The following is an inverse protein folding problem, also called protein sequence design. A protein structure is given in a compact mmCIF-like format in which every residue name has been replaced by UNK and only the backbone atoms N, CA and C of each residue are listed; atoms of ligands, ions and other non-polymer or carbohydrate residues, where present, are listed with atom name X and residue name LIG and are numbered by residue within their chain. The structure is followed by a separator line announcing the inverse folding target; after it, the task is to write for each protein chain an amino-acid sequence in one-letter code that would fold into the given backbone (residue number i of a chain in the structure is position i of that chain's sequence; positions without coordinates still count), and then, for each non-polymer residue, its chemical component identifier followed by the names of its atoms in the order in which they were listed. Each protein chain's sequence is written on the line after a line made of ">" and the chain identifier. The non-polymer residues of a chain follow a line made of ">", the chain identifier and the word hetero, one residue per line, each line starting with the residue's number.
data_IF_652737287487
#
_entry.id   IF_652737287487
#
_cell.length_a   1.000
_cell.length_b   1.000
_cell.length_c   1.000
_cell.angle_alpha   90.00
_cell.angle_beta   90.00
_cell.angle_gamma   90.00
#
_symmetry.space_group_name_H-M   'P 1'
#
loop_
_entity.id
_entity.type
_entity.pdbx_description
1 polymer ?
#
# COMPACT_ATOMS: atom_id res chain seq x y z
N UNK A 1 33.12 13.87 13.83
CA UNK A 1 32.81 12.48 13.59
C UNK A 1 31.43 11.91 14.72
N UNK A 2 30.69 12.51 15.47
CA UNK A 2 29.88 12.29 16.30
C UNK A 2 28.53 12.74 15.39
N UNK A 3 27.58 11.96 15.33
CA UNK A 3 25.68 12.57 15.13
C UNK A 3 25.90 11.90 13.98
N UNK A 4 26.30 10.92 13.18
CA UNK A 4 24.98 10.13 12.32
C UNK A 4 23.97 9.27 13.30
N UNK A 5 23.29 10.26 13.87
CA UNK A 5 22.02 9.65 14.44
C UNK A 5 21.28 9.60 13.57
N UNK A 6 21.22 8.13 12.64
CA UNK A 6 20.03 8.07 11.89
C UNK A 6 18.63 8.28 12.08
N UNK A 7 17.83 8.46 11.58
CA UNK A 7 16.25 8.98 12.49
C UNK A 7 16.20 7.68 12.68
N UNK A 8 15.81 7.30 13.32
CA UNK A 8 14.91 6.10 13.89
C UNK A 8 13.72 5.73 13.40
N UNK A 9 12.88 6.63 12.41
CA UNK A 9 11.44 6.97 12.57
C UNK A 9 11.14 6.05 10.88
N UNK A 10 12.71 5.55 10.36
CA UNK A 10 12.27 4.30 9.12
C UNK A 10 11.82 3.24 9.60
N UNK A 11 12.19 2.71 10.70
CA UNK A 11 12.00 1.24 10.84
C UNK A 11 10.53 0.19 11.40
N UNK A 12 9.89 1.18 11.73
CA UNK A 12 8.28 0.83 11.52
C UNK A 12 7.70 0.72 10.47
N UNK A 13 8.03 1.58 9.63
CA UNK A 13 7.03 1.87 8.21
C UNK A 13 8.27 0.71 6.97
N UNK A 14 9.63 1.12 7.20
CA UNK A 14 9.81 0.31 6.18
C UNK A 14 10.18 -1.43 6.34
N UNK A 15 9.99 -1.85 7.77
CA UNK A 15 9.58 -3.16 7.91
C UNK A 15 8.35 -3.87 7.16
N UNK A 16 6.59 -2.45 7.52
CA UNK A 16 5.77 -2.87 6.47
C UNK A 16 5.94 -2.88 5.30
N UNK A 17 7.14 -1.90 4.35
CA UNK A 17 6.72 -1.99 2.80
C UNK A 17 7.67 -3.07 2.50
N UNK A 18 9.07 -3.35 3.53
CA UNK A 18 10.50 -4.54 2.93
C UNK A 18 9.94 -5.48 3.27
N UNK A 19 8.71 -5.94 4.17
CA UNK A 19 8.34 -7.52 3.97
C UNK A 19 6.95 -7.65 3.64
N UNK A 20 6.79 -6.72 2.60
CA UNK A 20 5.63 -7.33 1.75
C UNK A 20 6.02 -7.78 0.04
N UNK A 21 7.24 -8.37 -0.36
CA UNK A 21 7.40 -9.24 -1.09
C UNK A 21 6.88 -10.29 -1.89
N UNK A 22 5.70 -11.01 -1.15
CA UNK A 22 4.65 -11.66 -1.48
C UNK A 22 3.56 -11.93 -0.36
N UNK A 23 2.53 -10.95 -0.67
CA UNK A 23 0.94 -11.14 -0.31
C UNK A 23 0.08 -12.31 -1.11
N UNK A 24 0.25 -13.66 -0.84
CA UNK A 24 -1.26 -14.39 -1.14
C UNK A 24 -1.91 -14.05 -1.14
N UNK A 25 -3.50 -14.64 -2.37
CA UNK A 25 -4.39 -13.65 -2.59
C UNK A 25 -5.29 -13.86 -1.20
N UNK A 26 -5.37 -14.44 -0.09
CA UNK A 26 -5.65 -14.34 1.05
C UNK A 26 -4.99 -13.64 1.89
N UNK A 27 -4.97 -11.96 2.11
CA UNK A 27 -6.30 -11.16 1.83
C UNK A 27 -5.52 -10.00 1.17
N UNK A 28 -6.38 -9.54 0.18
CA UNK A 28 -6.32 -8.51 -0.65
C UNK A 28 -6.87 -7.41 0.36
N UNK A 29 -8.05 -7.38 1.26
CA UNK A 29 -8.84 -7.09 2.13
C UNK A 29 -7.84 -6.62 3.41
N UNK A 30 -6.88 -7.95 4.03
CA UNK A 30 -6.36 -7.13 5.17
C UNK A 30 -4.91 -6.20 4.24
N UNK A 31 -4.38 -6.73 3.67
CA UNK A 31 -3.55 -5.76 2.55
C UNK A 31 -3.91 -4.18 2.47
N UNK A 32 -5.43 -4.23 2.40
CA UNK A 32 -5.95 -2.67 2.11
C UNK A 32 -5.51 -2.12 3.48
N UNK A 33 -6.69 -3.07 4.35
CA UNK A 33 -7.01 -2.51 5.72
C UNK A 33 -5.70 -1.69 6.32
N UNK A 34 -4.39 -3.07 6.49
CA UNK A 34 -3.16 -2.32 6.68
C UNK A 34 -2.57 -1.14 6.06
N UNK A 35 -2.78 -1.24 4.93
CA UNK A 35 -1.99 0.21 4.13
C UNK A 35 -3.05 1.32 4.36
N UNK A 36 -4.51 1.26 4.89
CA UNK A 36 -5.24 2.57 4.92
C UNK A 36 -5.13 3.07 5.87
N UNK A 37 -4.64 2.49 7.15
CA UNK A 37 -4.47 2.29 8.45
C UNK A 37 -2.88 3.04 8.41
N UNK A 38 -1.94 2.46 7.67
CA UNK A 38 -0.49 3.16 7.40
C UNK A 38 -0.57 4.61 6.94
N UNK A 39 -1.39 4.49 5.55
CA UNK A 39 -1.56 5.86 5.26
C UNK A 39 -2.24 7.15 5.89
N UNK A 40 -3.11 6.84 7.08
CA UNK A 40 -3.66 7.77 8.24
C UNK A 40 -2.43 8.15 8.68
N UNK A 41 -1.65 7.15 9.32
CA UNK A 41 -0.79 7.49 10.55
C UNK A 41 0.42 8.33 9.60
N UNK A 42 0.57 7.75 8.45
CA UNK A 42 1.52 8.58 7.24
C UNK A 42 1.02 10.09 7.44
N UNK A 43 -0.21 10.45 6.58
CA UNK A 43 -0.71 12.27 6.91
C UNK A 43 -0.22 12.70 8.14
N UNK A 44 -0.82 11.82 9.17
CA UNK A 44 -0.68 12.49 10.73
C UNK A 44 0.62 13.34 11.31
N UNK A 45 1.56 12.27 10.34
CA UNK A 45 3.05 12.85 11.51
C UNK A 45 4.34 12.94 10.17
N UNK A 46 3.47 13.27 8.80
CA UNK A 46 4.45 13.74 7.99
C UNK A 46 4.59 15.42 7.71
N UNK A 47 4.30 16.03 8.21
CA UNK A 47 4.59 17.57 8.55
C UNK A 47 5.76 17.21 9.48
N UNK A 48 5.65 16.70 10.69
CA UNK A 48 6.79 16.67 11.54
C UNK A 48 8.09 15.67 11.27
N UNK A 49 7.82 14.89 10.57
CA UNK A 49 8.97 14.40 9.91
C UNK A 49 9.90 14.54 8.59
N UNK A 50 8.84 15.50 7.75
CA UNK A 50 9.59 16.84 6.95
C UNK A 50 10.31 17.85 7.42
N UNK A 51 9.87 18.48 8.72
CA UNK A 51 10.44 19.82 9.10
C UNK A 51 11.82 18.90 9.66
N UNK A 52 12.19 17.39 10.37
CA UNK A 52 13.08 17.06 11.39
C UNK A 52 13.86 16.65 10.29
N UNK A 53 13.56 16.10 9.00
CA UNK A 53 14.45 15.48 7.82
C UNK A 53 14.81 17.02 7.53
N UNK A 54 14.25 17.77 7.11
CA UNK A 54 14.94 19.14 6.34
C UNK A 54 15.77 20.14 7.45
N UNK A 55 15.79 19.72 8.54
CA UNK A 55 16.75 20.49 9.59
C UNK A 55 17.71 19.80 9.48
N UNK A 56 17.61 18.24 9.72
CA UNK A 56 18.82 17.45 10.02
C UNK A 56 20.08 17.80 8.52
N UNK A 57 18.85 17.45 7.38
CA UNK A 57 19.45 18.31 6.27
C UNK A 57 20.46 19.36 6.43
N UNK A 58 19.71 20.72 6.61
CA UNK A 58 20.03 21.83 6.41
C UNK A 58 21.22 21.91 7.31
N UNK A 59 21.67 21.54 8.61
CA UNK A 59 22.57 21.35 9.22
C UNK A 59 24.05 20.42 8.86
N UNK A 60 23.35 19.15 8.29
CA UNK A 60 24.68 18.96 7.40
C UNK A 60 25.04 19.22 6.53
N UNK A 61 24.38 20.28 5.49
CA UNK A 61 25.22 21.29 4.35
C UNK A 61 26.03 22.26 5.13
N UNK A 62 25.12 23.20 6.11
CA UNK A 62 26.07 24.31 6.63
C UNK A 62 27.13 23.69 7.14
N UNK A 63 26.73 22.56 7.72
CA UNK A 63 28.53 21.85 8.54
C UNK A 63 29.78 21.87 7.39
N UNK A 64 29.01 20.86 6.16
CA UNK A 64 29.90 20.76 5.01
C UNK A 64 30.42 21.91 4.40
N UNK A 65 29.70 23.00 4.42
CA UNK A 65 30.34 24.41 3.93
C UNK A 65 31.09 25.14 4.71
N UNK A 66 30.75 24.88 6.22
CA UNK A 66 31.80 25.30 6.87
C UNK A 66 33.15 24.67 6.67
N UNK A 67 33.10 23.02 6.94
CA UNK A 67 34.81 22.89 6.72
C UNK A 67 35.02 22.95 5.54
N UNK A 68 34.58 22.57 4.45
CA UNK A 68 35.01 23.38 2.86
C UNK A 68 35.75 24.74 3.22
N UNK A 69 35.15 25.49 3.90
CA UNK A 69 35.74 27.15 3.85
C UNK A 69 36.55 26.88 4.89
N UNK A 70 36.88 26.19 5.96
CA UNK A 70 37.96 26.54 6.66
C UNK A 70 38.89 25.25 6.06
N UNK A 71 38.34 24.54 5.16
CA UNK A 71 40.07 24.23 4.06
C UNK A 71 40.32 24.96 3.32
N UNK A 72 39.54 25.80 2.77
CA UNK A 72 39.61 27.02 1.66
C UNK A 72 40.45 27.81 2.63
N UNK A 73 40.39 28.63 3.85
CA UNK A 73 40.99 29.50 4.58
C UNK A 73 42.10 28.87 5.22
N UNK A 74 42.72 27.39 5.04
CA UNK A 74 44.17 27.52 5.38
C UNK A 74 44.65 26.66 4.42
N UNK A 75 44.33 26.28 2.99
CA UNK A 75 44.87 26.63 1.74
C UNK A 75 45.44 28.07 1.69
N UNK A 76 44.80 28.87 1.74
CA UNK A 76 45.11 30.10 1.70
C UNK A 76 46.15 30.77 2.66
N UNK A 77 46.19 30.56 3.66
CA UNK A 77 47.35 30.39 5.02
C UNK A 77 48.62 29.68 4.86
N UNK A 78 48.60 28.37 4.17
CA UNK A 78 49.77 27.68 3.76
C UNK A 78 50.17 28.60 2.49
N UNK A 79 49.30 29.02 1.46
CA UNK A 79 49.64 29.89 0.39
C UNK A 79 50.95 30.88 0.77
N UNK A 80 50.50 31.54 1.63
CA UNK A 80 51.31 32.98 2.21
C UNK A 80 52.39 32.25 2.73
N UNK A 81 53.03 31.44 3.16
CA UNK A 81 54.33 30.53 3.35
C UNK A 81 54.83 29.88 2.69
N UNK A 82 54.32 29.60 1.36
CA UNK A 82 55.12 28.68 0.38
C UNK A 82 55.85 29.01 -0.82
N UNK A 83 57.21 29.31 -0.34
CA UNK A 83 58.29 29.90 -1.19
C UNK A 83 58.83 29.21 -2.83
N UNK A 84 58.63 27.66 -2.59
CA UNK A 84 59.07 26.91 -3.86
C UNK A 84 58.22 26.86 -4.98
N UNK A 85 58.25 26.60 -6.11
CA UNK A 85 57.45 26.48 -7.38
C UNK A 85 56.49 25.35 -7.14
N UNK A 86 57.68 24.12 -6.81
CA UNK A 86 56.92 22.97 -6.19
C UNK A 86 56.13 22.88 -5.06
N UNK A 87 55.68 23.69 -4.43
CA UNK A 87 54.78 23.81 -3.36
C UNK A 87 53.78 24.64 -3.81
N UNK A 88 53.63 25.30 -4.48
CA UNK A 88 53.13 26.18 -5.27
C UNK A 88 51.57 25.67 -6.05
N UNK A 89 52.59 25.05 -7.25
CA UNK A 89 51.88 23.57 -7.85
C UNK A 89 51.03 22.89 -7.27
N UNK A 90 51.55 22.10 -5.95
CA UNK A 90 50.63 21.00 -4.82
C UNK A 90 49.56 22.02 -4.40
N UNK A 91 49.69 23.32 -4.21
CA UNK A 91 48.26 24.15 -3.41
C UNK A 91 47.80 24.17 -4.43
N UNK A 92 48.05 25.01 -6.04
CA UNK A 92 47.03 24.86 -6.38
C UNK A 92 46.12 23.16 -7.27
N UNK A 93 46.71 22.31 -6.88
CA UNK A 93 46.46 21.27 -7.17
C UNK A 93 45.35 20.76 -5.76
N UNK A 94 45.79 21.10 -4.60
CA UNK A 94 44.94 21.30 -3.38
C UNK A 94 43.65 21.96 -3.70
N UNK A 95 43.51 23.46 -4.14
CA UNK A 95 42.59 24.05 -4.43
C UNK A 95 41.74 23.52 -5.44
N UNK A 96 41.92 23.03 -6.90
CA UNK A 96 41.20 22.02 -7.73
C UNK A 96 40.60 21.21 -6.94
N UNK A 97 41.39 20.37 -6.44
CA UNK A 97 40.54 19.04 -5.83
C UNK A 97 39.73 19.43 -4.72
N UNK A 98 39.44 20.26 -3.98
CA UNK A 98 38.55 21.19 -3.29
C UNK A 98 37.78 21.90 -3.94
N UNK A 99 37.49 22.40 -4.98
CA UNK A 99 36.46 23.02 -5.76
C UNK A 99 35.99 22.01 -6.56
N UNK A 100 36.27 20.53 -7.00
CA UNK A 100 35.80 19.06 -7.47
C UNK A 100 35.27 18.39 -6.44
N UNK A 101 35.40 18.40 -4.93
CA UNK A 101 34.94 17.58 -4.03
C UNK A 101 33.70 18.70 -3.64
N UNK A 102 33.50 20.09 -3.28
CA UNK A 102 32.71 20.91 -3.29
C UNK A 102 31.76 20.67 -4.27
N UNK A 103 32.04 20.83 -5.67
CA UNK A 103 30.71 20.09 -6.36
C UNK A 103 30.33 18.63 -6.83
N UNK A 104 31.32 17.74 -6.14
CA UNK A 104 30.98 16.61 -6.35
C UNK A 104 30.06 16.70 -4.74
N UNK A 105 30.01 17.04 -3.75
CA UNK A 105 28.81 17.20 -2.44
C UNK A 105 27.52 17.87 -3.07
N UNK A 106 27.69 18.83 -3.57
CA UNK A 106 26.44 19.15 -3.97
C UNK A 106 25.83 18.67 -5.14
N UNK A 107 26.42 17.91 -6.54
CA UNK A 107 25.65 16.39 -6.73
C UNK A 107 24.72 15.88 -5.89
N UNK A 108 25.92 15.36 -4.93
CA UNK A 108 25.51 14.29 -4.28
C UNK A 108 24.45 14.53 -3.22
N UNK A 109 24.42 15.61 -2.61
CA UNK A 109 23.17 15.82 -1.90
C UNK A 109 21.76 16.30 -2.60
N UNK A 110 21.82 16.57 -4.13
CA UNK A 110 21.06 17.28 -5.22
C UNK A 110 20.07 15.09 -5.64
N UNK A 111 21.40 14.71 -5.47
CA UNK A 111 21.30 13.32 -6.08
C UNK A 111 19.97 12.25 -4.51
N UNK A 112 20.74 12.77 -3.61
CA UNK A 112 19.85 11.90 -2.74
C UNK A 112 19.05 12.33 -2.30
N UNK A 113 18.66 13.89 -2.47
CA UNK A 113 17.05 14.49 -2.27
C UNK A 113 16.14 13.86 -3.12
N UNK A 114 16.27 13.99 -4.94
CA UNK A 114 15.32 13.23 -5.80
C UNK A 114 15.32 11.83 -5.82
N UNK A 115 15.99 11.31 -5.30
CA UNK A 115 16.71 9.74 -5.05
C UNK A 115 15.33 9.51 -4.00
N UNK A 116 15.26 10.49 -3.10
CA UNK A 116 14.58 9.95 -2.00
C UNK A 116 12.66 10.35 -2.21
N UNK A 117 12.65 11.61 -3.39
CA UNK A 117 11.60 11.58 -4.05
C UNK A 117 10.87 10.37 -4.42
N UNK A 118 11.86 9.74 -5.83
CA UNK A 118 11.64 8.95 -6.51
C UNK A 118 10.84 7.31 -5.91
N UNK A 119 11.61 7.31 -4.69
CA UNK A 119 11.28 6.14 -3.91
C UNK A 119 10.09 5.95 -3.43
N UNK A 120 9.49 7.93 -2.52
CA UNK A 120 8.24 7.88 -2.50
C UNK A 120 7.63 7.60 -3.07
N UNK A 121 8.15 8.56 -4.79
CA UNK A 121 6.37 8.24 -5.43
C UNK A 121 6.21 6.80 -5.86
N UNK A 122 7.25 5.91 -5.59
CA UNK A 122 7.31 4.26 -6.55
C UNK A 122 6.61 3.92 -5.05
N UNK A 123 6.63 4.06 -4.20
CA UNK A 123 6.05 3.71 -2.79
C UNK A 123 4.45 3.69 -3.09
N UNK A 124 4.39 5.44 -3.33
CA UNK A 124 2.63 5.86 -3.33
C UNK A 124 1.55 5.26 -4.64
N UNK A 125 2.56 4.46 -5.59
CA UNK A 125 2.12 4.34 -7.00
C UNK A 125 1.58 2.42 -6.74
N UNK A 126 2.61 1.86 -5.85
CA UNK A 126 2.43 0.57 -5.42
C UNK A 126 0.90 0.50 -4.48
N UNK A 127 0.88 1.43 -3.62
CA UNK A 127 -0.28 1.95 -2.57
C UNK A 127 -1.33 2.10 -3.23
N UNK A 128 -1.26 2.53 -4.42
CA UNK A 128 -2.38 2.69 -5.37
C UNK A 128 -3.26 1.65 -6.35
N UNK A 129 -2.15 1.03 -6.52
CA UNK A 129 -2.60 -0.45 -7.42
C UNK A 129 -3.07 -1.48 -6.21
N UNK A 130 -2.52 -1.14 -4.75
CA UNK A 130 -3.40 -2.41 -4.27
C UNK A 130 -5.25 -1.79 -3.92
N UNK A 131 -5.36 -0.51 -3.76
CA UNK A 131 -6.46 -0.09 -3.45
C UNK A 131 -7.30 -0.01 -5.28
N UNK A 132 -6.65 -0.36 -5.88
CA UNK A 132 -7.62 -0.12 -7.27
C UNK A 132 -8.41 -1.68 -7.40
N UNK A 133 -6.87 -2.59 -7.14
CA UNK A 133 -7.51 -3.93 -7.43
C UNK A 133 -8.95 -4.62 -6.34
N UNK A 134 -8.39 -3.84 -5.24
CA UNK A 134 -9.08 -3.92 -3.67
C UNK A 134 -10.65 -3.39 -4.61
N UNK A 135 -10.66 -2.87 -4.93
CA UNK A 135 -11.88 -1.99 -5.70
C UNK A 135 -12.76 -2.79 -6.69
N UNK A 136 -11.68 -3.33 -7.64
CA UNK A 136 -12.15 -4.06 -8.44
C UNK A 136 -12.51 -5.17 -8.09
N UNK A 137 -12.28 -5.99 -6.85
CA UNK A 137 -12.95 -7.27 -6.36
C UNK A 137 -13.72 -6.81 -5.69
N UNK A 138 -14.06 -6.02 -4.65
CA UNK A 138 -15.48 -5.72 -4.59
C UNK A 138 -16.36 -5.28 -5.79
N UNK A 139 -16.21 -4.74 -7.19
CA UNK A 139 -17.01 -4.72 -7.92
C UNK A 139 -17.40 -6.61 -8.58
N UNK A 140 -16.08 -7.38 -8.77
CA UNK A 140 -16.59 -8.41 -9.04
C UNK A 140 -17.91 -9.51 -7.97
N UNK A 141 -17.26 -9.40 -6.81
CA UNK A 141 -17.72 -9.68 -5.37
C UNK A 141 -19.26 -9.11 -5.80
N UNK A 142 -20.18 -8.06 -5.81
CA UNK A 142 -20.89 -7.48 -5.81
C UNK A 142 -21.76 -8.03 -7.15
N UNK A 143 -21.00 -8.37 -8.44
CA UNK A 143 -21.99 -9.25 -9.15
C UNK A 143 -22.25 -10.33 -9.45
N UNK A 144 -21.03 -10.95 -8.65
CA UNK A 144 -21.49 -12.37 -8.66
C UNK A 144 -22.53 -12.63 -7.57
N UNK A 145 -22.47 -11.67 -6.47
CA UNK A 145 -23.80 -12.04 -5.17
C UNK A 145 -25.05 -11.58 -5.50
N UNK A 146 -25.06 -10.64 -6.70
CA UNK A 146 -26.28 -10.01 -7.53
C UNK A 146 -26.49 -11.07 -8.28
N UNK A 147 -25.88 -11.93 -8.94
CA UNK A 147 -26.28 -12.92 -10.05
C UNK A 147 -26.93 -14.32 -9.40
N UNK A 148 -26.22 -14.64 -8.45
CA UNK A 148 -26.61 -15.55 -7.60
C UNK A 148 -27.75 -15.37 -6.90
N UNK A 149 -28.35 -13.94 -6.39
CA UNK A 149 -29.30 -13.71 -5.67
C UNK A 149 -30.44 -13.54 -6.86
N UNK A 150 -30.65 -13.26 -8.14
CA UNK A 150 -31.60 -13.19 -8.94
C UNK A 150 -31.87 -15.30 -9.42
N UNK A 151 -30.34 -16.17 -9.52
CA UNK A 151 -31.07 -17.12 -9.77
C UNK A 151 -31.99 -18.01 -8.70
N UNK A 152 -31.54 -17.68 -6.90
CA UNK A 152 -32.23 -18.09 -6.12
C UNK A 152 -33.91 -17.54 -6.36
N UNK A 153 -34.06 -16.31 -6.83
CA UNK A 153 -34.99 -15.68 -7.02
C UNK A 153 -35.99 -16.22 -7.97
N UNK A 154 -35.22 -16.42 -9.02
CA UNK A 154 -35.89 -17.58 -10.27
C UNK A 154 -36.18 -18.72 -9.69
N UNK A 155 -35.51 -19.32 -9.16
CA UNK A 155 -35.77 -20.69 -8.92
C UNK A 155 -37.26 -21.02 -7.62
N UNK A 156 -37.22 -19.77 -6.36
CA UNK A 156 -37.87 -20.26 -5.52
C UNK A 156 -39.69 -19.89 -7.21
N UNK A 157 -39.83 -18.55 -7.36
CA UNK A 157 -41.00 -18.45 -8.55
C UNK A 157 -40.75 -19.41 -9.50
N UNK A 158 -40.21 -20.02 -9.95
CA UNK A 158 -40.34 -21.69 -10.72
C UNK A 158 -40.85 -22.32 -9.75
N UNK A 159 -40.62 -22.78 -8.84
CA UNK A 159 -40.99 -23.72 -7.53
C UNK A 159 -41.83 -23.33 -6.89
N UNK A 160 -42.89 -21.90 -6.83
CA UNK A 160 -43.67 -22.02 -6.17
C UNK A 160 -44.84 -21.99 -7.30
N UNK A 161 -44.70 -21.54 -8.87
CA UNK A 161 -45.46 -22.02 -9.70
C UNK A 161 -45.78 -23.56 -9.83
N UNK A 162 -44.90 -23.91 -9.93
CA UNK A 162 -44.76 -25.57 -9.99
C UNK A 162 -45.71 -26.57 -9.07
N UNK A 163 -45.82 -25.83 -7.60
CA UNK A 163 -46.50 -25.77 -6.59
C UNK A 163 -48.31 -25.71 -7.40
N UNK A 164 -48.25 -24.77 -7.90
CA UNK A 164 -49.83 -24.06 -8.12
C UNK A 164 -50.02 -24.74 -8.88
N UNK A 165 -49.57 -26.00 -9.76
CA UNK A 165 -49.64 -26.44 -10.94
C UNK A 165 -50.27 -28.52 -10.58
N UNK A 166 -48.83 -28.53 -9.56
CA UNK A 166 -49.65 -29.62 -8.85
C UNK A 166 -50.59 -29.64 -8.25
N UNK A 167 -51.30 -28.29 -7.56
CA UNK A 167 -52.21 -28.46 -6.71
C UNK A 167 -53.39 -28.38 -7.38
N UNK A 168 -53.26 -28.31 -8.70
CA UNK A 168 -54.48 -27.76 -9.50
C UNK A 168 -54.92 -28.82 -10.20
N UNK A 169 -53.83 -29.72 -10.40
CA UNK A 169 -53.83 -31.34 -10.99
C UNK A 169 -54.11 -32.49 -9.83
N UNK A 170 -53.99 -32.00 -8.51
CA UNK A 170 -55.05 -32.90 -7.70
C UNK A 170 -56.56 -32.34 -7.73
N UNK A 171 -56.60 -31.35 -8.27
CA UNK A 171 -58.00 -30.72 -7.72
C UNK A 171 -59.01 -31.29 -8.97
N UNK A 172 -57.86 -31.56 -10.30
CA UNK A 172 -58.59 -32.30 -11.22
C UNK A 172 -59.15 -33.67 -11.25
N UNK A 173 -57.67 -34.17 -10.11
CA UNK A 173 -58.07 -35.85 -9.79
C UNK A 173 -59.30 -36.25 -8.77
N UNK A 174 -59.75 -35.35 -8.67
CA UNK A 174 -60.78 -35.87 -7.43
C UNK A 174 -62.23 -35.98 -8.11
N UNK A 175 -62.30 -36.09 -9.64
CA UNK A 175 -63.99 -37.08 -9.84
C UNK A 175 -64.01 -38.13 -10.11
N UNK A 176 -63.77 -38.73 -8.74
CA UNK A 176 -64.61 -40.28 -8.27
C UNK A 176 -64.50 -41.06 -7.07
N UNK A 177 -65.36 -41.80 -6.44
CA UNK A 177 -66.59 -41.31 -5.58
C UNK A 177 -66.48 -41.16 -4.29
N UNK A 178 -67.28 -41.09 -3.00
CA UNK A 178 -66.83 -40.95 -1.87
C UNK A 178 -66.63 -42.48 -1.13
N UNK A 179 -65.66 -42.89 -0.43
CA UNK A 179 -65.51 -43.37 0.44
C UNK A 179 -64.82 -43.09 1.85
N UNK A 180 -64.89 -43.95 3.06
CA UNK A 180 -64.84 -42.68 4.24
C UNK A 180 -63.80 -43.16 5.25
N UNK A 181 -63.09 -42.08 5.39
CA UNK A 181 -62.44 -41.83 6.66
C UNK A 181 -61.31 -42.47 7.27
N UNK A 182 -60.14 -42.54 6.74
CA UNK A 182 -58.93 -42.68 7.64
C UNK A 182 -58.09 -41.82 7.04
N UNK A 183 -56.79 -41.24 7.34
CA UNK A 183 -55.29 -41.54 7.01
C UNK A 183 -55.17 -39.76 7.46
N UNK A 184 -54.72 -39.47 8.21
CA UNK A 184 -53.81 -38.29 8.45
C UNK A 184 -52.96 -37.69 7.33
N UNK A 185 -53.39 -37.12 6.76
CA UNK A 185 -52.52 -36.36 5.18
C UNK A 185 -51.40 -35.25 6.25
N UNK A 186 -50.54 -35.93 6.53
CA UNK A 186 -49.39 -35.06 7.27
C UNK A 186 -48.89 -34.42 5.63
N UNK A 187 -48.70 -33.39 5.69
CA UNK A 187 -48.87 -32.27 4.73
C UNK A 187 -47.25 -32.22 5.26
N UNK A 188 -46.08 -33.07 4.67
CA UNK A 188 -44.77 -33.02 4.64
C UNK A 188 -43.89 -31.73 4.28
N UNK A 189 -44.10 -30.87 5.28
CA UNK A 189 -43.58 -29.62 5.31
C UNK A 189 -42.02 -30.17 4.91
N UNK A 190 -41.72 -29.72 3.24
CA UNK A 190 -39.95 -29.63 3.08
C UNK A 190 -39.56 -28.33 3.14
N UNK A 191 -38.93 -28.46 4.25
CA UNK A 191 -37.89 -27.49 4.55
C UNK A 191 -36.65 -27.84 3.87
N UNK A 192 -36.72 -27.00 2.46
CA UNK A 192 -35.58 -25.88 1.77
C UNK A 192 -34.58 -25.68 2.65
N UNK A 193 -33.76 -25.84 3.41
CA UNK A 193 -32.28 -25.82 3.83
C UNK A 193 -31.27 -25.50 2.45
N UNK A 194 -31.09 -24.17 2.35
CA UNK A 194 -30.08 -23.15 1.45
C UNK A 194 -28.95 -23.21 2.22
N UNK A 195 -28.12 -24.21 1.93
CA UNK A 195 -26.69 -24.65 2.16
C UNK A 195 -25.75 -23.71 1.49
N UNK A 196 -25.43 -22.46 2.70
CA UNK A 196 -24.34 -21.52 1.66
C UNK A 196 -23.10 -22.50 1.15
N UNK A 197 -22.53 -22.46 -0.12
CA UNK A 197 -21.37 -23.32 -0.09
C UNK A 197 -20.44 -22.44 0.29
N UNK A 198 -19.72 -22.75 1.38
CA UNK A 198 -18.34 -22.08 2.29
C UNK A 198 -17.07 -22.37 1.32
N UNK A 199 -16.77 -21.08 0.85
CA UNK A 199 -15.53 -20.80 0.19
C UNK A 199 -14.37 -21.36 0.52
N UNK A 200 -13.75 -22.37 -0.76
CA UNK A 200 -12.78 -22.99 -0.31
C UNK A 200 -11.76 -22.13 -1.20
#
# INVERSE_FOLDING_TARGET
>A
LRGLSVPWGQQHMALVAFLLPHVPPLTLQAAFAHLALAFRCDVFTLQQRVQVEKRARDAAEENIQEELGQCRAALERLGQSCASAGCKEMLEQLQHNLTVLAAAVERATSAAEKLGAVHQEARMSRAAEVMVQHVENLKRHHLREHAELEEMKRLIQQNSRNRQLAESQEAATQSSPPAPLLQGSARRRVSIAVIPKQLL
#
